data_IF_046124717547
#
_entry.id   IF_046124717547
#
_cell.length_a   1.000
_cell.length_b   1.000
_cell.length_c   1.000
_cell.angle_alpha   90.00
_cell.angle_beta   90.00
_cell.angle_gamma   90.00
#
_symmetry.space_group_name_H-M   'P 1'
#
loop_
_entity.id
_entity.type
_entity.pdbx_description
1 polymer ?
#
# COMPACT_ATOMS: atom_id res chain seq x y z
N UNK A 1 19.33 -9.01 7.46
CA UNK A 1 18.48 -8.06 7.64
C UNK A 1 17.98 -7.66 8.19
N UNK A 2 17.88 -6.30 8.43
CA UNK A 2 16.96 -5.96 9.74
C UNK A 2 15.29 -6.46 9.68
N UNK A 3 14.88 -6.34 8.47
CA UNK A 3 13.38 -6.28 7.79
C UNK A 3 13.06 -7.93 7.25
N UNK A 4 13.82 -8.86 7.55
CA UNK A 4 13.79 -10.07 6.97
C UNK A 4 12.20 -10.52 7.76
N UNK A 5 11.38 -11.44 7.10
CA UNK A 5 10.41 -11.89 7.78
C UNK A 5 9.77 -10.75 8.66
N UNK A 6 9.53 -9.26 8.58
CA UNK A 6 8.19 -8.56 8.36
C UNK A 6 7.23 -8.18 8.02
N UNK A 7 6.04 -7.90 8.77
CA UNK A 7 4.79 -7.94 8.12
C UNK A 7 4.68 -6.64 7.16
N UNK A 8 3.82 -6.74 6.03
CA UNK A 8 4.11 -5.40 5.54
C UNK A 8 3.33 -4.46 6.22
N UNK A 9 2.68 -4.55 7.29
CA UNK A 9 1.76 -3.84 7.74
C UNK A 9 2.59 -3.15 9.19
N UNK A 10 3.67 -4.00 9.71
CA UNK A 10 4.75 -3.79 10.33
C UNK A 10 5.68 -2.38 9.96
N UNK A 11 5.93 -2.67 8.77
CA UNK A 11 6.94 -1.83 7.67
C UNK A 11 6.23 -0.63 7.43
N UNK A 12 5.04 -0.52 7.49
CA UNK A 12 4.32 0.76 7.58
C UNK A 12 3.99 1.64 8.11
N UNK A 13 3.97 0.69 9.59
CA UNK A 13 4.17 1.26 11.40
C UNK A 13 5.10 1.95 11.45
N UNK A 14 6.61 1.21 11.20
CA UNK A 14 7.71 1.99 11.40
C UNK A 14 7.70 3.37 10.79
N UNK A 15 7.24 3.42 9.29
CA UNK A 15 7.65 4.10 8.49
C UNK A 15 6.58 5.71 8.93
N UNK A 16 5.71 5.44 9.34
CA UNK A 16 4.65 6.49 10.18
C UNK A 16 5.51 6.80 11.51
N UNK A 17 6.02 6.18 12.27
CA UNK A 17 6.27 6.47 13.20
C UNK A 17 7.63 7.35 12.91
N UNK A 18 8.47 7.15 11.97
CA UNK A 18 9.33 7.91 11.72
C UNK A 18 9.21 9.21 11.00
N UNK A 19 8.19 9.44 10.51
CA UNK A 19 7.37 10.61 10.03
C UNK A 19 6.57 11.19 11.26
N UNK A 20 5.96 10.58 12.38
CA UNK A 20 5.58 11.42 13.75
C UNK A 20 7.03 11.67 14.26
N UNK A 21 8.04 11.52 14.29
CA UNK A 21 9.53 11.52 15.05
C UNK A 21 9.80 13.03 14.35
N UNK A 22 9.46 13.26 12.86
CA UNK A 22 9.25 14.62 12.41
C UNK A 22 8.97 15.76 12.38
N UNK A 23 7.75 15.32 13.46
CA UNK A 23 6.48 16.19 12.89
C UNK A 23 5.02 16.16 11.61
N UNK A 24 5.26 15.47 11.04
CA UNK A 24 4.93 14.98 10.11
C UNK A 24 3.77 14.21 9.87
N UNK A 25 2.70 14.29 9.56
CA UNK A 25 1.35 13.21 9.62
C UNK A 25 0.71 13.06 8.27
N UNK A 26 0.13 11.98 7.75
CA UNK A 26 -0.35 11.51 7.00
C UNK A 26 -1.66 12.22 6.75
N UNK A 27 -2.02 12.49 5.15
CA UNK A 27 -3.43 13.14 5.12
C UNK A 27 -4.37 12.10 4.39
N UNK A 28 -3.64 11.81 3.43
CA UNK A 28 -4.03 10.23 2.76
C UNK A 28 -3.52 9.89 1.92
N UNK A 29 -3.80 8.87 1.51
CA UNK A 29 -3.00 7.84 0.82
C UNK A 29 -3.41 7.06 -0.33
N UNK A 30 -2.91 6.99 -1.23
CA UNK A 30 -3.74 6.41 -2.84
C UNK A 30 -2.74 5.17 -3.12
N UNK A 31 -3.03 4.43 -3.34
CA UNK A 31 -2.44 2.48 -3.79
C UNK A 31 -2.99 2.31 -5.24
N UNK A 32 -2.18 1.95 -6.24
CA UNK A 32 -2.61 1.20 -7.56
C UNK A 32 -2.45 0.04 -7.26
N UNK A 33 -2.40 -1.27 -7.47
CA UNK A 33 -2.04 -2.67 -7.13
C UNK A 33 -2.11 -3.31 -8.39
N UNK A 34 -1.31 -3.16 -9.53
CA UNK A 34 -1.51 -4.00 -10.77
C UNK A 34 -1.10 -5.62 -10.29
N UNK A 35 -1.93 -6.51 -10.76
CA UNK A 35 -2.49 -7.61 -10.45
C UNK A 35 -3.15 -8.36 -11.46
N UNK A 36 -2.80 -9.82 -11.62
CA UNK A 36 -3.45 -10.52 -12.44
C UNK A 36 -4.25 -11.54 -11.87
N UNK A 37 -3.58 -12.05 -10.31
CA UNK A 37 -3.68 -12.82 -9.44
C UNK A 37 -2.93 -12.52 -8.15
N UNK A 38 -3.92 -12.46 -7.33
CA UNK A 38 -5.49 -12.87 -6.73
C UNK A 38 -6.07 -11.64 -7.22
N UNK A 39 -7.69 -11.79 -7.44
CA UNK A 39 -8.26 -10.77 -8.02
C UNK A 39 -7.88 -9.24 -6.46
N UNK A 40 -7.56 -8.27 -6.46
CA UNK A 40 -7.67 -7.56 -5.27
C UNK A 40 -9.38 -6.78 -5.31
N UNK A 41 -9.78 -6.66 -6.03
CA UNK A 41 -11.22 -6.12 -6.03
C UNK A 41 -12.11 -6.35 -4.82
N UNK A 42 -12.21 -8.06 -5.11
CA UNK A 42 -12.85 -8.52 -3.63
C UNK A 42 -12.50 -8.50 -2.02
N UNK A 43 -11.62 -7.89 -1.88
CA UNK A 43 -10.50 -8.08 -0.95
C UNK A 43 -10.08 -6.25 -0.67
N UNK A 44 -10.30 -5.12 -1.31
CA UNK A 44 -10.43 -4.35 -1.40
C UNK A 44 -10.78 -3.32 -0.33
N UNK A 45 -11.80 -3.48 0.04
CA UNK A 45 -12.58 -3.01 1.32
C UNK A 45 -11.63 -3.24 2.67
N UNK A 46 -11.09 -4.35 2.70
CA UNK A 46 -10.77 -5.17 3.92
C UNK A 46 -9.11 -5.08 4.25
N UNK A 47 -8.24 -4.42 3.06
CA UNK A 47 -7.26 -3.87 2.67
C UNK A 47 -7.11 -2.39 2.69
N UNK A 48 -7.85 -1.84 2.66
CA UNK A 48 -8.36 0.18 2.67
C UNK A 48 -8.68 0.23 4.17
N UNK A 49 -9.37 -0.73 4.53
CA UNK A 49 -9.39 -0.91 6.35
C UNK A 49 -8.37 -0.85 7.12
N UNK A 50 -7.62 -2.41 7.03
CA UNK A 50 -6.53 -2.72 7.54
C UNK A 50 -5.01 -1.43 7.52
N UNK A 51 -5.18 -0.87 6.09
CA UNK A 51 -3.86 0.20 5.75
C UNK A 51 -4.41 1.51 6.58
N UNK A 52 -5.78 1.68 6.30
CA UNK A 52 -6.27 3.33 7.28
C UNK A 52 -5.58 2.93 8.92
N UNK A 53 -5.80 1.68 9.49
CA UNK A 53 -5.83 1.61 10.76
C UNK A 53 -4.09 2.13 11.21
N UNK A 54 -3.41 1.48 10.05
CA UNK A 54 -2.21 1.34 10.73
C UNK A 54 -1.42 2.92 9.84
N UNK A 55 -2.43 3.35 8.95
CA UNK A 55 -1.45 4.49 8.98
C UNK A 55 -1.62 6.06 9.40
N UNK A 56 -3.42 5.55 10.03
CA UNK A 56 -4.04 7.13 10.56
C UNK A 56 -4.51 7.99 9.99
N UNK A 57 -4.73 7.51 8.65
CA UNK A 57 -5.40 8.57 7.82
C UNK A 57 -5.72 7.64 6.51
N UNK A 58 -6.89 8.36 5.72
CA UNK A 58 -7.59 7.52 5.04
C UNK A 58 -6.78 6.74 3.73
N UNK A 59 -6.65 5.62 3.50
CA UNK A 59 -6.12 5.03 2.42
C UNK A 59 -6.82 4.35 1.25
N UNK A 60 -6.79 4.83 -0.08
CA UNK A 60 -7.73 4.39 -0.96
C UNK A 60 -6.89 3.05 -2.01
N UNK A 61 -7.29 2.10 -2.55
CA UNK A 61 -6.86 0.90 -3.13
C UNK A 61 -7.16 0.98 -4.00
N UNK A 62 -7.05 0.74 -5.33
CA UNK A 62 -7.30 0.66 -6.19
C UNK A 62 -6.51 -0.23 -7.65
N UNK A 63 -7.39 -1.91 -8.31
CA UNK A 63 -6.81 -2.41 -8.79
C UNK A 63 -6.51 -2.03 -9.88
N UNK A 64 -6.01 -3.07 -11.05
CA UNK A 64 -5.63 -2.79 -12.55
C UNK A 64 -5.04 -3.91 -12.69
N UNK A 65 -5.04 -4.11 -13.89
CA UNK A 65 -4.36 -5.01 -14.53
C UNK A 65 -3.53 -4.82 -15.87
N UNK A 66 -2.18 -5.77 -16.32
CA UNK A 66 -1.85 -4.90 -17.87
C UNK A 66 -2.60 -5.91 -18.87
N UNK A 67 -3.59 -6.69 -18.84
CA UNK A 67 -4.92 -6.99 -19.65
C UNK A 67 -3.99 -8.67 -20.07
N UNK A 68 -3.21 -9.27 -19.37
CA UNK A 68 -2.61 -10.15 -19.57
C UNK A 68 -1.05 -9.82 -19.85
N UNK A 69 -0.93 -8.96 -20.38
CA UNK A 69 0.47 -8.47 -21.19
C UNK A 69 1.62 -8.51 -20.38
N UNK A 70 2.54 -9.00 -20.93
CA UNK A 70 3.74 -8.67 -19.53
C UNK A 70 4.15 -10.13 -18.37
N UNK A 71 5.25 -9.63 -17.83
CA UNK A 71 5.41 -10.91 -16.71
C UNK A 71 3.88 -10.75 -15.75
N UNK A 72 3.75 -9.63 -15.41
CA UNK A 72 2.57 -9.40 -14.51
C UNK A 72 1.48 -9.77 -14.95
N UNK A 73 1.56 -9.75 -16.39
CA UNK A 73 0.13 -9.83 -17.33
C UNK A 73 -0.21 -11.82 -17.35
N UNK A 74 1.03 -12.49 -17.32
CA UNK A 74 1.38 -14.20 -16.81
C UNK A 74 1.23 -14.84 -15.29
N UNK A 75 1.16 -13.69 -14.60
CA UNK A 75 0.91 -13.93 -13.01
C UNK A 75 2.04 -14.01 -12.50
N UNK A 76 3.03 -13.90 -12.84
CA UNK A 76 4.51 -14.06 -12.59
C UNK A 76 4.68 -12.63 -11.95
N UNK A 77 4.63 -11.89 -11.85
CA UNK A 77 4.38 -10.60 -10.33
C UNK A 77 3.60 -9.63 -10.28
N UNK A 78 3.92 -9.07 -8.86
CA UNK A 78 2.59 -8.18 -8.73
C UNK A 78 3.20 -6.87 -8.29
N UNK A 79 2.94 -5.68 -9.32
CA UNK A 79 3.18 -4.27 -8.46
C UNK A 79 2.35 -3.73 -8.00
N UNK A 80 2.71 -2.28 -6.83
CA UNK A 80 1.85 -1.08 -6.28
C UNK A 80 2.68 -0.09 -6.61
N UNK A 81 2.13 0.86 -6.80
CA UNK A 81 2.73 2.32 -7.17
C UNK A 81 1.36 2.89 -5.62
N UNK A 82 2.43 3.59 -4.48
CA UNK A 82 1.33 4.54 -3.84
C UNK A 82 2.11 5.88 -4.09
N UNK A 83 0.76 7.11 -3.77
CA UNK A 83 1.22 8.30 -3.26
C UNK A 83 0.22 8.92 -2.02
N UNK A 84 1.10 9.13 -1.15
CA UNK A 84 1.18 10.14 -0.08
C UNK A 84 1.11 11.01 -0.06
N UNK A 85 0.04 11.88 0.77
CA UNK A 85 -0.15 13.78 0.82
C UNK A 85 0.42 13.62 2.32
N UNK A 86 1.59 14.18 2.55
CA UNK A 86 1.78 14.34 4.24
C UNK A 86 1.73 16.17 4.69
N UNK A 87 1.25 16.26 5.52
CA UNK A 87 1.44 17.77 5.89
C UNK A 87 2.61 17.71 7.02
N UNK A 88 3.38 18.74 6.73
CA UNK A 88 4.74 18.92 7.13
C UNK A 88 4.63 20.24 8.67
N UNK A 89 5.38 20.20 9.61
CA UNK A 89 5.52 21.20 10.46
C UNK A 89 5.63 22.92 9.48
#
# INVERSE_FOLDING_TARGET
PEWAGVTGTAMIAHVIGVLGEQGAVPVNVHAVVVCERPRVSPHRAAMEQALTAVVGAPVSVHATTTDRMGFMGRGEGIACQAVALVEAP
#
